data_IF_643926087142
#
_entry.id   IF_643926087142
#
_cell.length_a   1.000
_cell.length_b   1.000
_cell.length_c   1.000
_cell.angle_alpha   90.00
_cell.angle_beta   90.00
_cell.angle_gamma   90.00
#
_symmetry.space_group_name_H-M   'P 1'
#
loop_
_entity.id
_entity.type
_entity.pdbx_description
1 polymer ?
#
# COMPACT_ATOMS: atom_id res chain seq x y z
N UNK A 1 13.14 23.39 -16.88
CA UNK A 1 12.43 23.00 -16.66
C UNK A 1 11.41 22.76 -17.72
N UNK A 2 10.62 21.68 -17.72
CA UNK A 2 9.74 21.34 -18.97
C UNK A 2 8.89 22.18 -18.54
N UNK A 3 7.18 22.55 -19.16
CA UNK A 3 6.19 22.73 -19.12
C UNK A 3 5.23 20.92 -19.48
N UNK A 4 5.18 20.46 -17.80
CA UNK A 4 4.82 19.52 -17.62
C UNK A 4 2.99 19.67 -17.43
N UNK A 5 2.03 18.93 -17.69
CA UNK A 5 0.88 18.36 -17.55
C UNK A 5 1.00 17.27 -16.41
N UNK A 6 0.37 16.98 -15.36
CA UNK A 6 -0.11 15.94 -14.90
C UNK A 6 -1.31 15.02 -15.45
N UNK A 7 -1.26 13.87 -14.46
CA UNK A 7 -2.19 12.87 -14.88
C UNK A 7 -2.04 11.87 -13.59
N UNK A 8 -3.61 12.05 -12.88
CA UNK A 8 -3.70 11.19 -12.10
C UNK A 8 -5.27 10.39 -11.94
N UNK A 9 -5.08 9.21 -11.88
CA UNK A 9 -6.01 8.58 -12.88
C UNK A 9 -7.19 8.28 -11.47
N UNK A 10 -6.67 7.90 -10.46
CA UNK A 10 -7.32 7.82 -9.19
C UNK A 10 -7.43 8.78 -8.48
N UNK A 11 -8.48 9.37 -7.93
CA UNK A 11 -8.55 10.26 -7.03
C UNK A 11 -10.09 10.13 -6.35
N UNK A 12 -10.52 10.38 -4.87
CA UNK A 12 -11.51 9.90 -4.83
C UNK A 12 -12.87 11.05 -4.84
N UNK A 13 -14.00 11.05 -5.20
CA UNK A 13 -14.53 11.66 -5.62
C UNK A 13 -15.03 13.01 -4.94
N UNK A 14 -14.55 13.08 -3.40
CA UNK A 14 -14.77 13.68 -2.84
C UNK A 14 -13.56 14.93 -2.63
N UNK A 15 -12.89 14.68 -3.37
CA UNK A 15 -11.69 15.51 -3.57
C UNK A 15 -12.12 16.61 -4.27
N UNK A 16 -11.27 17.60 -3.73
CA UNK A 16 -11.65 19.54 -4.58
C UNK A 16 -10.55 19.73 -5.21
N UNK A 17 -10.55 20.45 -5.93
CA UNK A 17 -9.79 21.27 -6.78
C UNK A 17 -8.48 22.70 -5.92
N UNK A 18 -9.42 23.02 -4.80
CA UNK A 18 -8.56 23.33 -4.14
C UNK A 18 -7.36 22.16 -2.89
N UNK A 19 -8.27 20.97 -2.73
CA UNK A 19 -7.32 20.34 -1.97
C UNK A 19 -6.34 19.79 -2.67
N UNK A 20 -6.31 19.48 -3.98
CA UNK A 20 -5.28 19.11 -4.80
C UNK A 20 -4.38 20.52 -5.43
N UNK A 21 -4.53 21.40 -5.21
CA UNK A 21 -3.68 22.44 -5.48
C UNK A 21 -2.75 22.58 -3.93
N UNK A 22 -3.55 23.02 -2.70
CA UNK A 22 -2.55 22.64 -1.75
C UNK A 22 -1.38 21.65 -1.07
N UNK A 23 -1.99 20.41 -1.82
CA UNK A 23 -0.86 19.22 -1.92
C UNK A 23 0.28 19.49 -2.57
N UNK A 24 -0.17 19.96 -3.84
CA UNK A 24 0.99 20.13 -4.69
C UNK A 24 2.13 21.38 -4.07
N UNK A 25 1.14 22.50 -3.34
CA UNK A 25 2.50 23.11 -2.58
C UNK A 25 2.53 23.57 -2.15
N UNK A 26 1.72 22.26 -0.97
CA UNK A 26 2.48 21.93 0.54
C UNK A 26 3.60 20.62 -0.09
N UNK A 27 4.01 19.69 -1.15
CA UNK A 27 5.04 18.82 -1.41
C UNK A 27 5.90 19.86 -2.36
N UNK A 28 5.61 21.21 -2.40
CA UNK A 28 6.75 22.08 -2.91
C UNK A 28 7.24 22.05 -4.32
N UNK A 29 6.07 21.17 -4.88
CA UNK A 29 5.91 20.90 -6.43
C UNK A 29 5.53 22.31 -7.24
N UNK A 30 4.99 23.15 -6.89
CA UNK A 30 4.21 24.26 -7.74
C UNK A 30 3.09 24.89 -7.39
N UNK A 31 2.70 25.98 -8.21
CA UNK A 31 0.79 26.45 -8.19
C UNK A 31 0.53 26.09 -9.63
N UNK A 32 -0.54 25.40 -9.21
CA UNK A 32 -1.94 24.72 -9.97
C UNK A 32 -2.53 25.98 -10.87
N UNK A 33 -2.79 25.85 -12.20
CA UNK A 33 -3.52 26.70 -12.61
C UNK A 33 -4.97 26.34 -12.85
N UNK A 34 -5.17 25.58 -12.90
CA UNK A 34 -6.41 24.63 -13.03
C UNK A 34 -6.39 23.33 -13.42
N UNK A 35 -7.79 22.45 -12.63
CA UNK A 35 -7.77 21.00 -12.38
C UNK A 35 -8.78 20.18 -13.78
N UNK A 36 -8.69 19.56 -13.94
CA UNK A 36 -9.64 19.15 -14.87
C UNK A 36 -10.44 17.63 -14.45
N UNK A 37 -11.46 17.67 -14.14
CA UNK A 37 -11.94 16.20 -13.35
C UNK A 37 -12.94 15.55 -14.32
N UNK A 38 -12.41 14.33 -14.79
CA UNK A 38 -13.19 13.13 -15.64
C UNK A 38 -13.41 12.45 -14.56
N UNK A 39 -14.47 12.40 -14.75
CA UNK A 39 -15.69 11.25 -13.45
C UNK A 39 -15.76 9.91 -13.74
N UNK A 40 -15.48 8.59 -12.98
CA UNK A 40 -15.41 7.25 -13.51
C UNK A 40 -15.80 6.68 -12.35
N UNK A 41 -16.50 5.38 -13.20
CA UNK A 41 -17.23 4.56 -12.05
C UNK A 41 -16.28 3.43 -12.17
N UNK A 42 -16.20 2.97 -11.09
CA UNK A 42 -15.23 1.43 -10.85
C UNK A 42 -16.08 0.54 -10.99
N UNK A 43 -15.76 -0.82 -11.60
CA UNK A 43 -16.42 -2.49 -11.70
C UNK A 43 -17.60 -2.77 -10.75
N UNK A 44 -17.20 -2.26 -9.55
CA UNK A 44 -18.06 -1.51 -8.10
C UNK A 44 -19.02 -0.97 -8.18
N UNK A 45 -19.29 0.37 -8.85
CA UNK A 45 -20.24 1.01 -8.82
C UNK A 45 -20.08 2.10 -8.15
N UNK A 46 -18.88 2.16 -7.84
CA UNK A 46 -18.06 3.24 -6.58
C UNK A 46 -17.33 4.35 -8.00
N UNK A 47 -17.93 5.69 -7.40
CA UNK A 47 -17.54 6.37 -8.14
C UNK A 47 -15.97 7.13 -7.40
N UNK A 48 -15.07 7.44 -9.12
CA UNK A 48 -13.91 8.29 -8.26
C UNK A 48 -13.86 9.12 -9.72
N UNK A 49 -12.56 10.16 -9.71
CA UNK A 49 -12.33 10.89 -10.52
C UNK A 49 -11.05 10.53 -11.17
N UNK A 50 -10.50 10.42 -12.53
CA UNK A 50 -9.44 10.88 -12.86
C UNK A 50 -9.17 12.06 -12.94
N UNK A 51 -7.92 12.64 -12.90
CA UNK A 51 -7.83 13.95 -12.95
C UNK A 51 -6.39 14.39 -14.11
N UNK A 52 -6.70 15.55 -14.39
CA UNK A 52 -5.28 16.01 -15.34
C UNK A 52 -5.03 17.20 -14.64
N UNK A 53 -3.76 17.87 -14.32
CA UNK A 53 -3.64 18.89 -13.37
C UNK A 53 -2.26 19.55 -14.54
N UNK A 54 -3.20 21.22 -14.56
CA UNK A 54 -2.27 22.15 -15.72
C UNK A 54 -1.64 22.75 -14.06
N UNK A 55 -0.21 23.37 -14.49
CA UNK A 55 0.40 24.28 -13.67
C UNK A 55 0.28 25.65 -14.18
N UNK A 56 0.43 26.56 -13.32
CA UNK A 56 0.50 27.98 -13.63
C UNK A 56 2.68 28.20 -13.84
N UNK A 57 2.82 27.62 -12.88
CA UNK A 57 4.13 27.63 -12.26
C UNK A 57 5.16 26.61 -11.79
N UNK A 58 6.23 25.76 -12.33
CA UNK A 58 7.01 24.62 -11.01
C UNK A 58 7.49 26.08 -10.28
N UNK A 59 7.92 25.29 -8.88
CA UNK A 59 8.77 25.64 -7.94
C UNK A 59 10.06 25.30 -8.52
N UNK A 60 11.41 26.26 -8.44
CA UNK A 60 12.36 26.24 -8.58
C UNK A 60 13.34 25.03 -7.14
N UNK A 61 13.44 24.45 -7.42
CA UNK A 61 14.42 23.35 -6.57
C UNK A 61 14.27 21.88 -6.92
N UNK A 62 15.27 20.81 -5.60
CA UNK A 62 15.35 19.72 -6.45
C UNK A 62 14.53 18.87 -6.01
N UNK A 63 13.57 19.16 -5.56
CA UNK A 63 12.31 18.28 -5.57
C UNK A 63 11.63 18.24 -6.77
N UNK A 64 11.10 18.90 -7.15
CA UNK A 64 10.65 19.46 -8.72
C UNK A 64 11.80 19.09 -9.59
N UNK A 65 12.92 19.01 -9.71
CA UNK A 65 13.54 18.44 -10.66
C UNK A 65 13.77 16.82 -10.47
N UNK A 66 14.07 16.05 -9.24
CA UNK A 66 13.63 14.60 -8.91
C UNK A 66 12.35 14.14 -9.56
N UNK A 67 11.34 15.15 -8.90
CA UNK A 67 9.71 14.69 -9.22
C UNK A 67 9.82 14.33 -11.00
N UNK A 68 9.85 15.34 -11.42
CA UNK A 68 9.82 15.85 -12.85
C UNK A 68 10.61 14.49 -13.87
N UNK A 69 11.82 14.33 -13.20
CA UNK A 69 12.52 13.34 -13.91
C UNK A 69 11.95 11.58 -13.28
N UNK A 70 11.15 11.48 -12.23
CA UNK A 70 10.24 10.05 -12.08
C UNK A 70 9.53 10.38 -12.62
N UNK A 71 8.79 11.22 -12.93
CA UNK A 71 7.71 11.46 -13.65
C UNK A 71 7.47 10.84 -15.37
N UNK A 72 9.03 11.20 -15.87
CA UNK A 72 9.47 11.29 -17.21
C UNK A 72 9.75 9.69 -17.03
N UNK A 73 10.47 8.87 -15.83
CA UNK A 73 10.84 7.73 -16.42
C UNK A 73 9.64 6.43 -16.27
N UNK A 74 9.75 5.94 -17.45
CA UNK A 74 8.57 4.53 -17.29
C UNK A 74 9.19 3.77 -16.54
N UNK A 75 10.14 3.42 -15.91
CA UNK A 75 10.29 1.99 -15.04
C UNK A 75 10.19 2.83 -13.49
N UNK A 76 10.04 4.39 -13.32
CA UNK A 76 9.53 4.77 -11.81
C UNK A 76 8.70 5.41 -11.43
N UNK A 77 7.87 5.18 -10.92
CA UNK A 77 6.77 5.72 -10.08
C UNK A 77 6.77 6.75 -9.38
N UNK A 78 6.21 8.29 -9.92
CA UNK A 78 6.13 8.83 -9.08
C UNK A 78 4.76 9.26 -8.43
N UNK A 79 4.99 9.64 -6.95
CA UNK A 79 4.26 9.95 -6.16
C UNK A 79 3.96 11.40 -5.60
N UNK A 80 2.57 11.63 -5.29
CA UNK A 80 2.59 13.01 -4.38
C UNK A 80 1.55 12.18 -3.38
N UNK A 81 1.87 12.87 -1.91
CA UNK A 81 2.09 12.37 -0.56
C UNK A 81 0.84 13.60 -0.01
N UNK A 82 -0.37 12.94 0.00
CA UNK A 82 -1.89 13.93 0.25
C UNK A 82 -2.05 13.84 1.98
N UNK A 83 -1.99 12.89 2.09
CA UNK A 83 -2.04 12.57 3.65
C UNK A 83 -1.63 11.58 3.96
N UNK A 84 -0.24 11.20 4.94
CA UNK A 84 0.70 10.35 5.23
C UNK A 84 -0.25 9.78 6.09
N UNK A 85 0.12 8.34 5.75
CA UNK A 85 0.95 7.53 4.65
C UNK A 85 0.32 7.18 2.98
N UNK A 86 -0.73 7.91 2.88
CA UNK A 86 -1.91 8.03 1.42
C UNK A 86 -1.51 8.96 0.59
N UNK A 87 -1.25 8.58 -0.56
CA UNK A 87 -0.25 8.85 -1.92
C UNK A 87 -1.62 8.71 -3.13
N UNK A 88 -1.00 9.58 -4.02
CA UNK A 88 -1.69 9.33 -5.35
C UNK A 88 -0.43 9.06 -6.08
N UNK A 89 -0.72 8.28 -7.37
CA UNK A 89 -0.03 8.33 -8.31
C UNK A 89 0.11 9.15 -9.51
N UNK A 90 1.08 9.81 -9.58
CA UNK A 90 1.57 10.68 -11.18
C UNK A 90 2.23 9.97 -11.98
N UNK A 91 1.27 10.54 -13.39
CA UNK A 91 2.06 10.22 -14.21
C UNK A 91 2.04 11.57 -14.95
N UNK A 92 3.03 11.21 -17.05
CA UNK A 92 3.10 12.38 -17.52
C UNK A 92 1.85 12.34 -18.08
N UNK A 93 1.34 13.62 -18.17
CA UNK A 93 -0.01 13.88 -19.14
C UNK A 93 0.25 13.71 -20.68
N UNK A 94 0.42 12.53 -21.31
CA UNK A 94 0.77 12.39 -23.06
C UNK A 94 -0.44 12.51 -23.76
N UNK A 95 -1.55 13.12 -23.06
CA UNK A 95 -2.61 13.74 -24.04
C UNK A 95 -2.02 14.74 -24.75
N UNK A 96 -1.86 14.75 -25.91
CA UNK A 96 -1.60 15.82 -27.16
C UNK A 96 -3.40 16.15 -27.28
N UNK A 97 -3.27 17.65 -27.54
CA UNK A 97 -4.44 18.02 -27.74
C UNK A 97 -5.33 17.05 -29.35
N UNK A 98 -6.20 16.20 -28.87
CA UNK A 98 -6.78 15.19 -30.15
C UNK A 98 -8.22 15.76 -29.52
N UNK A 99 -8.51 16.49 -30.76
CA UNK A 99 -9.86 17.64 -30.86
C UNK A 99 -10.83 16.10 -30.10
N UNK A 100 -11.93 16.39 -29.40
CA UNK A 100 -12.55 15.86 -28.83
C UNK A 100 -13.27 14.82 -30.05
N UNK A 101 -12.99 13.37 -29.38
CA UNK A 101 -13.85 12.55 -29.79
C UNK A 101 -13.47 10.96 -29.27
N UNK A 102 -12.00 11.10 -29.03
CA UNK A 102 -12.04 9.01 -28.56
C UNK A 102 -11.26 8.91 -27.12
N UNK A 103 -11.52 9.24 -26.09
CA UNK A 103 -11.80 9.73 -24.63
C UNK A 103 -11.62 8.55 -24.24
N UNK A 104 -11.71 7.29 -23.98
CA UNK A 104 -12.12 5.57 -23.61
C UNK A 104 -11.03 5.03 -23.34
N UNK A 105 -9.74 4.91 -24.42
CA UNK A 105 -8.84 3.97 -24.31
C UNK A 105 -7.51 4.00 -24.33
N UNK A 106 -7.14 5.21 -24.31
CA UNK A 106 -5.96 5.16 -24.90
C UNK A 106 -4.79 5.44 -22.98
N UNK A 107 -5.47 5.69 -21.84
CA UNK A 107 -4.75 5.92 -20.99
C UNK A 107 -5.00 4.76 -19.99
N UNK A 108 -5.38 3.58 -20.45
CA UNK A 108 -5.68 2.65 -19.59
C UNK A 108 -4.19 1.73 -19.52
N UNK A 109 -2.95 1.56 -20.78
CA UNK A 109 -2.61 0.51 -20.80
C UNK A 109 -1.15 0.78 -19.44
N UNK A 110 -0.69 1.83 -19.65
CA UNK A 110 0.27 2.35 -18.33
C UNK A 110 -0.13 2.23 -17.25
N UNK A 111 -1.19 2.50 -16.76
CA UNK A 111 -1.70 2.23 -15.08
C UNK A 111 -2.62 0.68 -15.02
N UNK A 112 -2.78 -0.32 -16.17
CA UNK A 112 -2.88 -1.49 -15.89
C UNK A 112 -1.18 -1.83 -15.50
N UNK A 113 -0.81 -1.91 -16.52
CA UNK A 113 0.56 -2.26 -16.00
C UNK A 113 0.85 -2.19 -14.94
N UNK A 114 0.96 -1.06 -14.20
CA UNK A 114 1.51 -0.36 -13.36
C UNK A 114 0.56 -1.16 -11.78
N UNK A 115 -0.55 -1.34 -11.90
CA UNK A 115 -1.47 -2.12 -10.69
C UNK A 115 -1.68 -3.54 -10.96
N UNK A 116 -0.99 -4.27 -12.03
CA UNK A 116 -0.50 -5.65 -11.67
C UNK A 116 0.86 -5.71 -11.58
N UNK A 117 1.95 -5.02 -11.37
CA UNK A 117 2.79 -4.59 -10.81
C UNK A 117 2.47 -4.66 -9.26
N UNK A 118 1.84 -3.53 -8.62
CA UNK A 118 1.50 -3.56 -7.56
C UNK A 118 0.92 -4.99 -6.84
N UNK A 119 -0.17 -5.32 -7.46
CA UNK A 119 -0.76 -6.84 -7.06
C UNK A 119 0.27 -7.73 -7.10
N UNK A 120 0.82 -7.85 -8.00
CA UNK A 120 1.91 -9.07 -7.58
C UNK A 120 2.70 -8.48 -6.27
N UNK A 121 3.38 -7.19 -6.49
CA UNK A 121 4.34 -6.95 -5.12
C UNK A 121 3.55 -7.35 -3.91
N UNK A 122 1.97 -6.92 -3.82
CA UNK A 122 1.27 -7.05 -2.52
C UNK A 122 1.32 -8.59 -2.44
N UNK A 123 0.89 -9.52 -3.21
CA UNK A 123 0.42 -11.31 -3.10
C UNK A 123 1.77 -11.76 -2.72
N UNK A 124 2.90 -11.31 -3.38
CA UNK A 124 4.42 -11.96 -2.28
C UNK A 124 4.22 -11.25 -1.23
N UNK A 125 3.66 -10.14 -0.54
CA UNK A 125 3.91 -9.65 0.55
C UNK A 125 3.05 -10.32 1.55
N UNK A 126 1.98 -11.08 1.05
CA UNK A 126 1.03 -11.64 1.81
C UNK A 126 1.57 -12.79 1.83
N UNK A 127 2.30 -13.51 0.86
CA UNK A 127 2.87 -14.98 1.23
C UNK A 127 3.36 -15.07 2.07
N UNK A 128 5.01 -14.00 1.97
CA UNK A 128 5.69 -13.47 3.10
C UNK A 128 4.95 -13.78 4.82
N UNK A 129 4.23 -12.88 4.97
CA UNK A 129 3.74 -12.77 6.29
C UNK A 129 2.45 -14.21 6.70
N UNK A 130 1.74 -14.84 5.37
CA UNK A 130 1.15 -16.30 5.42
C UNK A 130 2.14 -16.87 6.19
N UNK A 131 3.13 -17.26 5.70
CA UNK A 131 4.42 -18.22 6.04
C UNK A 131 4.95 -17.66 7.49
N UNK A 132 5.32 -16.71 7.68
CA UNK A 132 5.84 -16.11 8.76
C UNK A 132 4.51 -16.46 10.05
N UNK A 133 3.34 -16.39 9.71
CA UNK A 133 2.45 -16.37 10.51
C UNK A 133 1.87 -17.86 11.13
N UNK A 134 2.50 -18.72 10.28
CA UNK A 134 2.20 -20.61 10.17
C UNK A 134 3.35 -20.61 11.16
N UNK A 135 4.84 -20.35 10.66
CA UNK A 135 6.12 -20.69 11.66
C UNK A 135 6.12 -20.58 12.76
N UNK A 136 5.44 -19.45 13.01
CA UNK A 136 5.03 -18.78 14.87
C UNK A 136 4.06 -19.57 15.48
N UNK A 137 2.65 -19.97 14.46
CA UNK A 137 1.49 -20.99 15.26
C UNK A 137 2.35 -22.15 15.51
N UNK A 138 3.16 -22.74 14.44
CA UNK A 138 3.53 -24.13 14.84
C UNK A 138 4.87 -24.04 15.90
N UNK A 139 5.28 -23.21 16.42
CA UNK A 139 6.30 -23.01 17.35
C UNK A 139 5.57 -22.91 18.62
N UNK A 140 4.70 -22.56 18.45
CA UNK A 140 3.75 -22.28 19.98
C UNK A 140 2.90 -23.64 20.08
N UNK A 141 2.29 -24.21 19.07
CA UNK A 141 2.02 -25.35 19.19
C UNK A 141 2.94 -26.68 20.16
N UNK A 142 3.96 -26.25 19.28
CA UNK A 142 5.47 -27.16 20.05
C UNK A 142 5.21 -26.52 21.60
N UNK A 143 5.38 -25.61 21.82
CA UNK A 143 5.56 -24.91 22.93
C UNK A 143 4.46 -25.84 24.00
N UNK A 144 3.27 -25.63 23.75
CA UNK A 144 2.01 -26.16 24.15
C UNK A 144 1.80 -27.82 24.62
N UNK A 145 2.35 -28.18 23.66
CA UNK A 145 2.23 -29.87 23.65
C UNK A 145 3.53 -30.41 24.58
N UNK A 146 4.78 -29.74 24.78
CA UNK A 146 5.56 -29.60 26.24
C UNK A 146 5.06 -29.67 27.23
N UNK A 147 4.48 -28.35 27.04
CA UNK A 147 3.89 -27.74 28.84
C UNK A 147 3.02 -28.72 29.23
N UNK A 148 1.96 -29.04 28.04
CA UNK A 148 0.96 -30.66 28.58
C UNK A 148 1.60 -31.91 28.93
N UNK A 149 2.65 -32.39 28.15
CA UNK A 149 3.58 -33.28 28.78
C UNK A 149 4.15 -33.18 30.28
N UNK A 150 4.52 -31.97 30.46
CA UNK A 150 5.18 -31.57 31.82
C UNK A 150 4.17 -31.24 32.85
N UNK A 151 3.03 -31.14 32.41
CA UNK A 151 1.73 -30.78 33.63
C UNK A 151 1.44 -32.63 34.14
N UNK A 152 1.40 -33.20 32.99
CA UNK A 152 1.12 -34.65 32.97
C UNK A 152 1.71 -35.56 34.29
N UNK A 153 3.03 -35.57 33.83
CA UNK A 153 4.12 -36.07 34.91
C UNK A 153 4.30 -35.41 36.43
N UNK A 154 4.04 -34.26 36.19
CA UNK A 154 3.77 -33.33 37.82
C UNK A 154 2.24 -34.04 38.52
N UNK A 155 1.61 -34.40 37.73
CA UNK A 155 0.35 -35.12 37.94
C UNK A 155 0.29 -36.27 38.59
N UNK A 156 0.96 -37.22 37.59
CA UNK A 156 1.54 -38.52 37.94
C UNK A 156 2.68 -38.71 39.21
N UNK A 157 3.23 -37.56 39.21
CA UNK A 157 4.12 -38.14 40.63
C UNK A 157 3.64 -37.36 41.76
N UNK A 158 2.56 -36.70 41.67
CA UNK A 158 1.66 -36.42 42.59
C UNK A 158 0.50 -37.15 43.18
N UNK A 159 0.19 -37.67 42.56
CA UNK A 159 -0.46 -39.29 42.51
C UNK A 159 -0.12 -40.63 43.07
N UNK A 160 1.43 -40.66 43.48
CA UNK A 160 2.13 -41.68 43.78
C UNK A 160 1.79 -42.02 45.37
N UNK A 161 0.95 -43.22 45.65
CA UNK A 161 1.13 -43.59 47.07
C UNK A 161 2.35 -42.90 47.49
N UNK A 162 2.02 -42.96 48.80
CA UNK A 162 3.30 -42.78 49.90
C UNK A 162 3.96 -44.31 50.18
N UNK A 163 5.15 -43.94 49.83
CA UNK A 163 5.99 -45.26 50.00
C UNK A 163 5.70 -45.64 51.87
N UNK A 164 4.91 -46.66 51.92
CA UNK A 164 4.64 -47.42 53.21
C UNK A 164 6.21 -48.22 53.51
N UNK A 165 7.10 -47.37 54.69
CA UNK A 165 8.27 -47.66 55.32
C UNK A 165 7.96 -48.98 55.79
N UNK A 166 8.53 -50.11 55.65
CA UNK A 166 7.94 -51.25 56.37
C UNK A 166 8.98 -51.21 57.72
N UNK A 167 8.47 -50.88 58.34
CA UNK A 167 8.88 -51.10 60.03
C UNK A 167 9.09 -52.67 60.05
N UNK A 168 10.37 -53.12 59.97
CA UNK A 168 10.32 -54.15 60.30
C UNK A 168 10.38 -54.35 62.08
N UNK A 169 9.26 -54.62 62.30
CA UNK A 169 8.98 -55.33 63.91
C UNK A 169 9.77 -56.51 64.23
N UNK A 170 10.15 -56.38 64.72
CA UNK A 170 11.05 -57.83 65.20
C UNK A 170 11.33 -57.36 66.44
N UNK A 171 10.28 -58.03 67.39
CA UNK A 171 10.20 -58.47 68.73
C UNK A 171 9.44 -59.41 69.06
#
# INVERSE_FOLDING_TARGET
MQNLSLFIPYVFANITEDRIARVFENNRLGVIDHVDFVRKTDKNGKAYNAVYVHFSHWFNNSVVENFQERVLNPDKEARVVYDDPWYWIVLQNTSAKVDKAEETEFVSSDYAAILEKKLADTEKRLEELEESSWERIAELEERVLVLERDQEQDQELNDMPALIEYEDEQG
#
